data_IF_383617780727
#
_entry.id   IF_383617780727
#
_cell.length_a   1.000
_cell.length_b   1.000
_cell.length_c   1.000
_cell.angle_alpha   90.00
_cell.angle_beta   90.00
_cell.angle_gamma   90.00
#
_symmetry.space_group_name_H-M   'P 1'
#
loop_
_entity.id
_entity.type
_entity.pdbx_description
1 polymer ?
#
# COMPACT_ATOMS: atom_id res chain seq x y z
N UNK A 1 2.20 -0.54 6.72
CA UNK A 1 3.02 0.43 6.20
C UNK A 1 2.64 1.56 6.84
N UNK A 2 1.33 2.27 7.64
CA UNK A 2 1.31 3.15 8.20
C UNK A 2 2.04 3.00 9.39
N UNK A 3 2.01 2.07 10.36
CA UNK A 3 2.42 1.80 11.24
C UNK A 3 3.89 2.16 11.72
N UNK A 4 4.54 1.51 9.77
CA UNK A 4 6.47 1.93 9.98
C UNK A 4 6.62 3.17 9.44
N UNK A 5 5.91 4.22 8.61
CA UNK A 5 5.91 5.26 8.45
C UNK A 5 6.00 6.15 10.32
N UNK A 6 4.84 5.35 10.99
CA UNK A 6 4.93 6.38 12.31
C UNK A 6 6.02 6.23 12.85
N UNK A 7 6.62 4.57 13.27
CA UNK A 7 7.51 4.46 13.96
C UNK A 7 9.17 5.04 13.21
N UNK A 8 9.23 5.01 12.23
CA UNK A 8 10.56 5.65 11.73
C UNK A 8 10.28 7.14 11.90
N UNK A 9 9.14 7.90 11.59
CA UNK A 9 9.17 9.46 12.54
C UNK A 9 9.44 9.75 12.80
N UNK A 10 8.77 8.93 14.70
CA UNK A 10 9.34 9.21 15.73
C UNK A 10 10.92 8.96 15.83
N UNK A 11 11.18 7.72 15.37
CA UNK A 11 12.70 6.95 15.64
C UNK A 11 13.46 8.60 15.00
N UNK A 12 13.32 8.86 14.18
CA UNK A 12 13.62 9.80 13.39
C UNK A 12 14.11 11.61 14.64
N UNK A 13 13.08 11.46 14.79
CA UNK A 13 12.43 12.68 15.74
C UNK A 13 13.35 12.63 17.19
N UNK A 14 13.78 10.98 17.30
CA UNK A 14 14.05 10.81 18.70
C UNK A 14 15.50 10.51 18.68
N UNK A 15 16.29 10.50 17.82
CA UNK A 15 18.07 9.83 16.98
C UNK A 15 17.66 8.75 17.97
N UNK A 16 16.71 7.65 17.23
CA UNK A 16 16.61 6.03 17.47
C UNK A 16 17.28 5.47 16.75
N UNK A 17 18.00 4.76 16.39
CA UNK A 17 18.45 3.65 15.48
C UNK A 17 17.95 2.49 15.74
N UNK A 18 17.33 2.07 14.59
CA UNK A 18 16.90 0.76 14.50
C UNK A 18 17.78 -0.98 14.28
N UNK A 19 18.18 -1.02 15.10
CA UNK A 19 18.80 -2.73 14.78
C UNK A 19 18.35 -3.26 13.97
N UNK A 20 19.59 -3.91 12.84
CA UNK A 20 19.71 -4.17 11.46
C UNK A 20 18.71 -5.65 11.22
N UNK A 21 18.93 -6.32 12.51
CA UNK A 21 17.74 -7.62 12.14
C UNK A 21 16.75 -6.70 12.26
N UNK A 22 15.87 -5.91 13.32
CA UNK A 22 14.94 -5.44 12.90
C UNK A 22 14.11 -4.46 11.41
N UNK A 23 15.15 -4.29 11.04
CA UNK A 23 15.00 -3.59 9.78
C UNK A 23 14.68 -4.78 8.63
N UNK A 24 15.42 -5.75 8.85
CA UNK A 24 15.03 -6.92 7.73
C UNK A 24 13.80 -7.67 8.14
N UNK A 25 13.29 -7.30 9.15
CA UNK A 25 11.65 -8.21 9.45
C UNK A 25 10.41 -7.59 9.07
N UNK A 26 11.28 -5.74 9.18
CA UNK A 26 10.15 -5.06 8.88
C UNK A 26 10.27 -5.09 7.23
N UNK A 27 11.26 -5.05 7.02
CA UNK A 27 11.04 -5.25 4.83
C UNK A 27 10.48 -6.43 4.80
N UNK A 28 10.33 -7.66 5.27
CA UNK A 28 9.80 -8.60 4.90
C UNK A 28 8.35 -8.56 4.95
N UNK A 29 7.84 -7.98 6.15
CA UNK A 29 6.30 -7.45 6.50
C UNK A 29 5.70 -6.51 5.61
N UNK A 30 6.13 -5.31 5.36
CA UNK A 30 5.78 -4.69 4.11
C UNK A 30 5.93 -5.25 2.82
N UNK A 31 6.68 -6.09 2.29
CA UNK A 31 6.41 -6.56 1.21
C UNK A 31 5.25 -7.95 0.72
N UNK A 32 5.65 -8.76 2.79
CA UNK A 32 3.75 -9.27 2.61
C UNK A 32 2.70 -8.03 2.46
N UNK A 33 2.58 -7.65 2.61
CA UNK A 33 1.16 -6.09 2.74
C UNK A 33 1.02 -5.90 1.51
N UNK A 34 2.20 -5.74 0.54
CA UNK A 34 2.15 -5.27 -0.87
C UNK A 34 1.60 -6.57 -1.70
N UNK A 35 2.08 -7.70 -1.32
CA UNK A 35 1.65 -8.94 -1.86
C UNK A 35 -0.02 -8.89 -2.05
N UNK A 36 -0.18 -8.87 -0.65
CA UNK A 36 -1.83 -9.45 -0.06
C UNK A 36 -2.60 -8.16 -0.75
N UNK A 37 -1.88 -6.93 -0.67
CA UNK A 37 -2.72 -5.63 -1.17
C UNK A 37 -3.14 -5.56 -2.63
N UNK A 38 -1.82 -6.20 -3.60
CA UNK A 38 -2.16 -5.89 -4.78
C UNK A 38 -2.62 -7.55 -5.42
N UNK A 39 -2.86 -8.50 -5.00
CA UNK A 39 -3.58 -9.44 -5.33
C UNK A 39 -5.02 -9.71 -4.54
N UNK A 40 -5.34 -8.50 -3.84
CA UNK A 40 -6.74 -8.06 -3.22
C UNK A 40 -7.29 -7.21 -4.61
N UNK A 41 -6.18 -6.57 -4.95
CA UNK A 41 -6.61 -4.84 -6.22
C UNK A 41 -7.28 -6.08 -7.49
N UNK A 42 -6.22 -6.83 -7.98
CA UNK A 42 -6.57 -8.03 -8.71
C UNK A 42 -7.54 -8.34 -8.82
N UNK A 43 -8.42 -9.60 -7.80
CA UNK A 43 -9.66 -9.78 -7.37
C UNK A 43 -10.44 -8.78 -7.49
N UNK A 44 -10.30 -7.75 -7.18
CA UNK A 44 -11.84 -6.78 -7.13
C UNK A 44 -11.72 -5.65 -8.47
N UNK A 45 -10.35 -5.71 -9.02
CA UNK A 45 -10.31 -5.25 -10.51
C UNK A 45 -11.24 -5.94 -11.42
N UNK A 46 -11.11 -7.68 -11.35
CA UNK A 46 -11.42 -8.36 -12.43
C UNK A 46 -12.96 -8.49 -12.17
N UNK A 47 -13.66 -7.97 -11.12
CA UNK A 47 -14.87 -8.02 -10.48
C UNK A 47 -15.70 -7.04 -10.98
N UNK A 48 -15.49 -5.94 -10.87
CA UNK A 48 -15.56 -5.31 -11.38
C UNK A 48 -15.87 -4.57 -13.01
N UNK A 49 -14.94 -5.70 -13.81
CA UNK A 49 -14.85 -5.76 -15.14
C UNK A 49 -16.33 -7.06 -15.48
N UNK A 50 -16.22 -7.49 -14.73
CA UNK A 50 -17.24 -9.24 -14.61
C UNK A 50 -16.39 -9.99 -15.08
N UNK A 51 -15.25 -10.24 -14.60
CA UNK A 51 -14.32 -11.57 -14.92
C UNK A 51 -14.13 -12.08 -13.12
N UNK A 52 -15.31 -12.71 -12.69
CA UNK A 52 -15.13 -13.49 -11.03
C UNK A 52 -14.33 -14.50 -10.99
N UNK A 53 -13.60 -15.55 -11.92
CA UNK A 53 -12.63 -16.46 -12.26
C UNK A 53 -11.63 -15.99 -11.86
N UNK A 54 -11.01 -14.65 -11.82
CA UNK A 54 -9.58 -14.19 -11.70
C UNK A 54 -9.40 -13.39 -10.28
N UNK A 55 -11.05 -12.61 -9.76
CA UNK A 55 -11.66 -12.98 -8.43
C UNK A 55 -10.85 -14.08 -7.72
N UNK A 56 -11.78 -15.14 -8.19
CA UNK A 56 -11.30 -17.02 -7.24
C UNK A 56 -10.00 -17.03 -7.17
N UNK A 57 -9.71 -17.00 -8.20
CA UNK A 57 -7.57 -17.48 -8.15
C UNK A 57 -7.00 -16.37 -7.46
N UNK A 58 -7.18 -15.13 -7.84
CA UNK A 58 -6.12 -13.67 -7.01
C UNK A 58 -6.59 -14.29 -5.46
N UNK A 59 -7.94 -14.10 -5.02
CA UNK A 59 -7.76 -14.51 -3.35
C UNK A 59 -7.67 -15.69 -2.85
N UNK A 60 -7.94 -16.95 -3.59
CA UNK A 60 -7.14 -18.00 -3.60
C UNK A 60 -6.24 -18.08 -2.75
N UNK A 61 -4.75 -17.67 -3.73
CA UNK A 61 -3.38 -17.26 -3.99
C UNK A 61 -3.19 -16.27 -2.30
N UNK A 62 -3.91 -15.25 -2.24
CA UNK A 62 -4.29 -14.43 -1.45
C UNK A 62 -3.81 -14.61 -0.03
N UNK A 63 -4.86 -16.17 0.09
CA UNK A 63 -5.02 -16.62 1.41
C UNK A 63 -3.72 -16.93 2.36
N UNK A 64 -2.84 -17.81 1.27
CA UNK A 64 -1.65 -18.06 1.97
C UNK A 64 -0.34 -16.78 2.32
N UNK A 65 -0.46 -15.70 1.87
CA UNK A 65 0.26 -14.76 2.06
C UNK A 65 -0.48 -14.19 3.71
N UNK A 66 -2.07 -13.98 3.74
CA UNK A 66 -2.53 -13.53 4.69
C UNK A 66 -2.19 -14.30 6.00
N UNK A 67 -1.95 -15.68 5.73
CA UNK A 67 -1.55 -16.96 6.62
C UNK A 67 -0.12 -16.75 6.95
N UNK A 68 0.86 -16.33 6.42
CA UNK A 68 2.27 -16.10 6.73
C UNK A 68 2.17 -14.65 7.39
N UNK A 69 1.32 -13.87 7.04
CA UNK A 69 1.20 -12.70 7.79
C UNK A 69 0.85 -12.94 9.58
N UNK A 70 -0.21 -13.56 9.98
CA UNK A 70 -0.46 -14.19 10.70
C UNK A 70 0.52 -15.26 11.64
N UNK A 71 1.20 -16.26 10.80
CA UNK A 71 2.14 -16.66 11.72
C UNK A 71 2.97 -15.79 12.41
N UNK A 72 3.73 -14.87 11.51
CA UNK A 72 4.70 -14.01 11.62
C UNK A 72 4.43 -12.67 12.96
N UNK A 73 3.32 -12.32 12.66
CA UNK A 73 3.03 -11.04 13.30
C UNK A 73 1.47 -11.54 14.64
N UNK A 74 1.19 -12.98 14.24
CA UNK A 74 -0.16 -13.07 15.52
C UNK A 74 -1.40 -12.22 14.79
N UNK A 75 -1.77 -11.74 13.79
CA UNK A 75 -2.87 -11.33 12.60
C UNK A 75 -3.06 -11.19 11.29
N UNK A 76 -3.75 -12.01 10.90
CA UNK A 76 -4.04 -11.59 9.74
C UNK A 76 -4.16 -10.67 8.51
N UNK A 77 -4.07 -9.41 9.37
CA UNK A 77 -4.66 -8.19 8.47
C UNK A 77 -4.01 -6.89 9.61
N UNK A 78 -4.16 -6.84 10.93
CA UNK A 78 -3.47 -5.30 11.61
C UNK A 78 -2.76 -6.14 12.26
N UNK A 79 -1.40 -6.50 11.45
CA UNK A 79 -0.07 -6.61 11.95
C UNK A 79 0.31 -6.28 13.54
N UNK A 80 0.16 -5.21 13.61
CA UNK A 80 0.84 -4.55 15.03
C UNK A 80 1.88 -5.01 15.17
N UNK A 81 2.91 -5.15 14.20
CA UNK A 81 4.44 -5.81 14.89
C UNK A 81 5.47 -4.47 14.83
N UNK A 82 5.07 -3.42 14.22
CA UNK A 82 6.25 -2.13 14.08
C UNK A 82 5.97 -1.47 15.75
N UNK A 83 7.19 -1.39 16.58
CA UNK A 83 7.08 -0.55 17.80
C UNK A 83 8.49 0.50 17.30
N UNK A 84 8.30 1.52 18.23
CA UNK A 84 9.35 2.85 18.00
C UNK A 84 10.64 1.96 18.82
N UNK A 85 11.72 1.76 17.59
CA UNK A 85 12.95 0.98 18.47
C UNK A 85 13.08 -0.36 17.56
N UNK A 86 11.94 -1.00 16.96
CA UNK A 86 11.97 -2.04 16.27
C UNK A 86 10.86 -2.97 16.15
N UNK A 87 10.91 -4.00 16.43
CA UNK A 87 9.43 -5.08 15.87
C UNK A 87 9.51 -5.90 16.85
N UNK A 88 7.96 -6.13 17.54
CA UNK A 88 7.53 -6.81 18.93
C UNK A 88 7.70 -8.47 18.64
N UNK A 89 8.00 -9.12 17.33
CA UNK A 89 8.16 -10.59 17.32
C UNK A 89 9.41 -10.14 16.02
N UNK A 90 10.10 -11.85 16.41
CA UNK A 90 11.28 -12.43 15.61
C UNK A 90 10.61 -13.32 14.76
N UNK A 91 11.54 -13.38 13.64
CA UNK A 91 11.47 -14.31 12.30
C UNK A 91 12.21 -15.74 12.69
N UNK A 92 12.50 -16.06 13.47
CA UNK A 92 13.62 -17.38 13.64
C UNK A 92 13.81 -17.85 12.63
N UNK A 93 15.49 -18.63 12.27
CA UNK A 93 15.60 -19.20 10.92
C UNK A 93 14.94 -20.50 10.80
N UNK A 94 14.31 -21.44 12.12
CA UNK A 94 13.58 -22.66 12.11
C UNK A 94 12.68 -22.24 11.32
N UNK A 95 11.79 -21.15 11.01
CA UNK A 95 10.41 -20.92 9.99
C UNK A 95 11.09 -20.13 8.43
N UNK A 96 12.40 -19.95 8.38
CA UNK A 96 12.73 -20.15 7.05
C UNK A 96 12.35 -20.71 6.00
N UNK A 97 12.67 -22.43 6.22
CA UNK A 97 12.16 -23.23 4.80
C UNK A 97 10.70 -23.41 4.70
N UNK A 98 9.84 -23.32 5.90
CA UNK A 98 8.17 -23.21 5.63
C UNK A 98 8.32 -21.73 4.61
N UNK A 99 8.16 -20.31 5.33
CA UNK A 99 8.42 -19.42 4.47
C UNK A 99 8.78 -19.61 2.83
N UNK A 100 10.09 -19.91 2.63
CA UNK A 100 9.89 -20.08 1.29
C UNK A 100 9.52 -20.96 0.47
N UNK A 101 8.72 -22.17 1.53
CA UNK A 101 7.91 -23.22 0.34
C UNK A 101 6.66 -22.33 -0.03
N UNK A 102 6.14 -21.45 1.20
CA UNK A 102 4.82 -20.74 0.81
C UNK A 102 5.20 -19.74 -0.51
N UNK A 103 5.88 -19.21 0.04
CA UNK A 103 6.43 -18.32 -1.36
C UNK A 103 6.74 -18.37 -2.45
N UNK A 104 7.47 -20.26 -2.57
CA UNK A 104 7.30 -20.90 -3.73
C UNK A 104 6.19 -21.00 -4.85
N UNK A 105 5.45 -21.34 -3.95
CA UNK A 105 3.96 -21.47 -3.72
C UNK A 105 3.16 -20.50 -4.63
N UNK A 106 3.25 -19.39 -3.74
CA UNK A 106 2.58 -17.81 -4.55
C UNK A 106 3.11 -17.52 -5.87
N UNK A 107 4.58 -17.70 -5.78
CA UNK A 107 5.09 -17.49 -6.88
C UNK A 107 5.04 -17.94 -8.56
N UNK A 108 4.93 -19.17 -8.28
CA UNK A 108 3.97 -20.34 -9.35
C UNK A 108 2.87 -19.82 -9.68
N UNK A 109 1.78 -19.55 -8.41
CA UNK A 109 0.55 -19.37 -8.56
C UNK A 109 -0.17 -17.73 -9.56
N UNK A 110 1.12 -17.04 -8.86
CA UNK A 110 0.50 -15.73 -9.72
C UNK A 110 1.11 -15.28 -11.23
N UNK A 111 2.30 -15.99 -11.24
CA UNK A 111 2.77 -16.69 -12.60
C UNK A 111 1.76 -17.08 -13.45
N UNK A 112 0.91 -17.95 -12.88
CA UNK A 112 0.13 -18.79 -14.27
C UNK A 112 -1.49 -17.87 -13.78
N UNK A 113 -1.92 -16.96 -13.20
CA UNK A 113 -2.68 -16.02 -13.57
C UNK A 113 -2.21 -14.90 -14.37
N UNK A 114 -0.83 -14.54 -14.48
CA UNK A 114 -0.65 -13.59 -15.06
C UNK A 114 -0.25 -14.01 -16.72
N UNK A 115 -0.13 -15.52 -16.69
CA UNK A 115 -0.07 -15.68 -18.22
C UNK A 115 -1.56 -15.72 -18.75
N UNK A 116 -2.11 -16.32 -17.57
CA UNK A 116 -4.25 -16.26 -18.27
C UNK A 116 -4.56 -15.36 -18.63
N UNK A 117 -3.80 -13.68 -17.52
CA UNK A 117 -4.74 -12.43 -18.01
C UNK A 117 -3.90 -11.74 -18.90
N UNK A 118 -2.63 -12.09 -19.07
CA UNK A 118 -1.80 -11.17 -20.51
C UNK A 118 -2.57 -12.21 -21.94
N UNK A 119 -2.72 -13.50 -22.04
CA UNK A 119 -3.58 -13.86 -23.30
C UNK A 119 -4.85 -13.88 -23.34
N UNK A 120 -5.77 -13.24 -22.55
CA UNK A 120 -7.02 -13.29 -22.55
C UNK A 120 -7.82 -12.10 -23.26
N UNK A 121 -8.11 -12.34 -24.34
CA UNK A 121 -8.29 -11.01 -25.42
C UNK A 121 -9.56 -10.29 -24.61
N UNK A 122 -10.39 -10.81 -23.91
CA UNK A 122 -11.61 -10.15 -23.15
C UNK A 122 -11.17 -9.08 -22.08
N UNK A 123 -10.33 -9.44 -21.32
CA UNK A 123 -9.79 -8.47 -20.27
C UNK A 123 -8.12 -7.72 -21.17
N UNK A 124 -7.84 -7.34 -22.08
CA UNK A 124 -7.27 -7.30 -22.18
C UNK A 124 -8.33 -5.81 -22.85
N UNK A 125 -9.33 -6.12 -23.92
CA UNK A 125 -10.52 -5.20 -24.80
C UNK A 125 -10.53 -4.01 -22.93
N UNK A 126 -11.11 -4.41 -22.07
CA UNK A 126 -11.86 -3.79 -20.63
C UNK A 126 -10.99 -3.23 -20.38
N UNK A 127 -8.95 -3.25 -20.60
CA UNK A 127 -8.02 -2.27 -20.21
C UNK A 127 -7.34 -1.90 -20.55
N UNK A 128 -6.80 -2.33 -22.04
CA UNK A 128 -6.05 -1.67 -22.53
C UNK A 128 -6.59 -0.05 -23.31
N UNK A 129 -6.04 0.75 -23.34
CA UNK A 129 -6.60 2.21 -24.21
C UNK A 129 -7.49 2.45 -23.56
N UNK A 130 -7.93 1.90 -22.00
CA UNK A 130 -9.20 2.36 -21.27
C UNK A 130 -8.46 3.21 -20.09
N UNK A 131 -9.21 4.17 -19.95
CA UNK A 131 -8.62 5.19 -18.52
C UNK A 131 -7.04 5.72 -18.91
N UNK A 132 -7.35 6.27 -19.88
CA UNK A 132 -5.88 6.78 -20.44
C UNK A 132 -5.29 7.85 -19.57
N UNK A 133 -3.75 7.99 -18.72
CA UNK A 133 -3.21 9.20 -17.82
C UNK A 133 -2.33 8.88 -18.40
N UNK A 134 -1.97 10.52 -19.46
CA UNK A 134 -0.71 10.58 -20.42
C UNK A 134 0.28 11.07 -19.03
N UNK A 135 1.92 10.62 -18.91
CA UNK A 135 2.99 11.04 -18.31
C UNK A 135 3.11 12.47 -17.96
N UNK A 136 2.82 13.47 -19.15
CA UNK A 136 2.31 14.86 -18.42
C UNK A 136 1.47 15.38 -17.57
N UNK A 137 0.47 14.45 -17.53
CA UNK A 137 -0.76 14.60 -16.27
C UNK A 137 -0.34 13.66 -15.05
N UNK A 138 0.28 12.78 -15.34
CA UNK A 138 0.98 11.99 -14.00
C UNK A 138 2.04 12.89 -13.25
N UNK A 139 2.80 13.20 -13.97
CA UNK A 139 4.13 14.37 -13.45
C UNK A 139 3.13 15.77 -12.71
N UNK A 140 2.22 16.54 -13.36
CA UNK A 140 1.90 17.43 -13.40
C UNK A 140 1.47 17.57 -12.18
N UNK A 141 0.38 16.44 -12.12
CA UNK A 141 -0.24 15.96 -10.44
C UNK A 141 0.44 15.51 -9.36
N UNK A 142 1.86 15.38 -9.50
CA UNK A 142 2.37 14.37 -8.69
C UNK A 142 1.71 13.61 -8.54
N UNK A 143 1.34 12.15 -9.42
CA UNK A 143 0.73 10.68 -9.13
C UNK A 143 1.64 9.97 -8.32
N UNK A 144 1.38 9.32 -7.44
CA UNK A 144 2.30 8.45 -7.20
C UNK A 144 2.21 6.54 -7.29
N UNK A 145 3.05 6.16 -6.79
CA UNK A 145 3.21 4.87 -7.18
C UNK A 145 2.70 3.71 -8.44
N UNK A 146 1.68 2.32 -8.51
CA UNK A 146 1.54 2.26 -9.71
C UNK A 146 0.98 3.11 -10.47
N UNK A 147 -0.24 3.92 -10.10
CA UNK A 147 -0.72 4.81 -10.99
C UNK A 147 0.25 5.69 -11.65
N UNK A 148 0.91 6.14 -11.12
CA UNK A 148 2.25 7.19 -12.21
C UNK A 148 3.22 6.05 -13.06
N UNK A 149 3.49 4.55 -11.80
CA UNK A 149 4.64 3.84 -13.02
C UNK A 149 3.66 3.10 -13.93
N UNK A 150 2.78 3.55 -13.92
CA UNK A 150 1.70 2.58 -15.35
C UNK A 150 1.73 3.76 -16.37
N UNK A 151 2.29 4.75 -16.06
CA UNK A 151 2.13 6.30 -17.39
C UNK A 151 3.56 6.71 -17.40
N UNK A 152 4.64 5.87 -17.07
CA UNK A 152 6.23 5.82 -17.37
C UNK A 152 7.22 6.91 -16.44
N UNK A 153 6.33 6.84 -15.24
CA UNK A 153 7.35 7.83 -14.15
C UNK A 153 7.74 6.70 -13.18
N UNK A 154 8.90 6.82 -13.14
CA UNK A 154 10.23 5.99 -12.47
C UNK A 154 10.16 6.41 -11.27
N UNK A 155 8.90 6.46 -10.29
CA UNK A 155 9.61 7.55 -8.84
C UNK A 155 9.24 6.34 -7.52
N UNK A 156 10.03 5.65 -6.75
CA UNK A 156 9.80 4.57 -5.79
C UNK A 156 10.23 5.12 -4.37
N UNK A 157 9.81 5.51 -3.50
CA UNK A 157 10.75 5.39 -2.34
C UNK A 157 11.71 4.76 -1.78
N UNK A 158 11.25 3.26 -2.20
CA UNK A 158 12.14 2.20 -1.55
C UNK A 158 13.53 2.43 -2.61
N UNK A 159 13.47 2.90 -3.01
CA UNK A 159 15.01 3.34 -4.26
C UNK A 159 15.15 4.89 -4.12
N UNK A 160 14.39 5.37 -4.47
CA UNK A 160 15.12 7.29 -4.53
C UNK A 160 15.31 7.56 -2.83
N UNK A 161 14.78 6.70 -1.52
CA UNK A 161 14.87 7.31 -0.74
C UNK A 161 14.90 6.02 0.72
N UNK A 162 15.93 5.44 0.36
CA UNK A 162 15.49 3.87 1.03
C UNK A 162 15.53 4.01 2.24
N UNK A 163 14.83 3.06 3.20
CA UNK A 163 14.48 3.11 4.16
C UNK A 163 14.50 1.24 4.91
N UNK A 164 14.37 1.02 6.36
CA UNK A 164 13.97 -0.18 6.63
C UNK A 164 15.46 -0.86 6.09
N UNK A 165 15.21 -2.11 5.87
CA UNK A 165 16.74 -2.89 4.62
C UNK A 165 16.65 -2.69 3.11
N UNK A 166 16.06 -1.85 2.44
CA UNK A 166 16.09 -1.46 1.08
C UNK A 166 17.11 -1.15 0.58
N UNK A 167 17.98 -0.49 1.50
CA UNK A 167 19.76 0.19 1.16
C UNK A 167 20.11 -1.14 1.05
N UNK A 168 19.87 -2.49 1.71
CA UNK A 168 21.29 -3.46 1.61
C UNK A 168 20.12 -4.46 0.38
N UNK A 169 19.31 -4.80 0.16
CA UNK A 169 18.25 -5.43 -0.77
C UNK A 169 18.03 -5.00 -2.16
N UNK A 170 18.61 -5.67 -3.13
CA UNK A 170 17.81 -4.81 -4.71
C UNK A 170 16.54 -5.17 -4.53
N UNK A 171 16.04 -3.70 -5.31
CA UNK A 171 14.14 -3.23 -5.45
C UNK A 171 14.32 -2.67 -6.73
N UNK A 172 13.74 -3.31 -7.16
CA UNK A 172 13.51 -3.21 -8.92
C UNK A 172 12.41 -2.34 -8.92
N UNK A 173 12.42 -0.74 -9.74
CA UNK A 173 11.27 -0.06 -10.15
C UNK A 173 10.44 -0.62 -11.47
N UNK A 174 9.20 -0.79 -11.10
CA UNK A 174 8.71 -1.59 -12.18
C UNK A 174 7.37 -0.49 -12.86
N UNK A 175 8.07 0.03 -14.10
CA UNK A 175 7.32 1.11 -15.31
C UNK A 175 6.72 0.14 -16.30
N UNK A 176 5.33 0.73 -16.49
CA UNK A 176 5.02 1.00 -17.99
C UNK A 176 4.17 2.25 -18.98
N UNK A 177 4.46 1.96 -19.74
CA UNK A 177 4.49 3.69 -20.21
C UNK A 177 3.59 3.59 -21.74
N UNK A 178 2.00 1.88 -21.28
CA UNK A 178 0.88 2.85 -22.17
C UNK A 178 0.13 3.38 -21.27
N UNK A 179 0.38 4.07 -20.56
CA UNK A 179 -0.76 4.71 -19.61
C UNK A 179 -2.13 4.61 -19.31
N UNK A 180 -2.40 3.45 -19.69
CA UNK A 180 -3.84 3.04 -19.53
C UNK A 180 -4.01 1.70 -18.42
N UNK A 181 -5.54 1.86 -17.97
CA UNK A 181 -5.59 0.37 -16.70
C UNK A 181 -4.91 -0.82 -16.47
N UNK A 182 -4.39 -1.33 -18.27
CA UNK A 182 -3.25 -2.67 -18.63
C UNK A 182 -2.06 -1.81 -17.86
N UNK A 183 -1.58 -0.91 -18.37
CA UNK A 183 -0.06 -0.62 -17.71
C UNK A 183 -0.17 -0.60 -16.06
N UNK A 184 -1.01 -0.36 -15.22
CA UNK A 184 -1.43 -0.30 -14.06
C UNK A 184 -1.55 -1.36 -13.47
N UNK A 185 -2.13 -2.65 -14.32
CA UNK A 185 -2.60 -3.98 -13.90
C UNK A 185 -0.78 -4.76 -13.56
N UNK A 186 -0.42 -4.60 -14.70
CA UNK A 186 1.19 -5.26 -15.26
C UNK A 186 1.94 -4.48 -14.42
N UNK A 187 2.09 -3.55 -13.53
CA UNK A 187 3.04 -2.53 -12.70
C UNK A 187 2.92 -3.60 -11.25
N UNK A 188 1.64 -4.19 -11.03
CA UNK A 188 1.24 -4.70 -9.87
C UNK A 188 1.59 -5.90 -9.78
N UNK A 189 1.18 -6.65 -10.84
CA UNK A 189 1.66 -7.87 -10.76
C UNK A 189 3.35 -8.21 -10.53
N UNK A 190 4.04 -7.01 -12.00
CA UNK A 190 5.68 -7.45 -11.92
C UNK A 190 5.67 -6.81 -10.24
N UNK A 191 5.48 -6.12 -9.53
CA UNK A 191 5.81 -5.36 -8.06
C UNK A 191 5.04 -6.79 -6.92
N UNK A 192 4.35 -7.27 -7.71
CA UNK A 192 4.44 -8.67 -6.63
C UNK A 192 5.00 -9.76 -6.94
N UNK A 193 6.06 -9.90 -8.14
CA UNK A 193 6.48 -11.17 -8.24
C UNK A 193 7.91 -10.65 -7.07
N UNK A 194 8.41 -9.53 -7.69
CA UNK A 194 9.73 -8.52 -6.80
C UNK A 194 9.65 -8.71 -5.40
N UNK A 195 8.27 -8.34 -4.80
CA UNK A 195 8.25 -8.89 -3.47
C UNK A 195 8.44 -9.90 -3.30
N UNK A 196 8.25 -10.59 -3.69
CA UNK A 196 8.38 -12.19 -3.04
C UNK A 196 10.03 -12.41 -3.05
N UNK A 197 10.79 -11.81 -4.55
CA UNK A 197 11.96 -12.02 -4.50
C UNK A 197 12.88 -11.21 -3.40
N UNK A 198 12.48 -9.98 -2.98
CA UNK A 198 12.68 -9.07 -1.74
C UNK A 198 12.77 -9.73 -0.48
N UNK A 199 11.92 -10.31 -0.12
CA UNK A 199 11.36 -11.33 0.71
C UNK A 199 12.35 -12.20 0.87
N UNK A 200 12.68 -13.23 -0.35
CA UNK A 200 13.92 -13.99 -0.01
C UNK A 200 15.05 -13.84 0.25
N UNK A 201 15.47 -12.71 -0.53
CA UNK A 201 16.63 -12.10 -0.31
C UNK A 201 16.84 -11.26 1.19
N UNK A 202 16.07 -11.08 2.05
CA UNK A 202 16.00 -10.85 3.26
C UNK A 202 16.05 -11.71 4.09
N UNK A 203 15.23 -13.10 3.61
CA UNK A 203 15.57 -14.19 4.72
C UNK A 203 16.99 -14.90 4.87
N UNK A 204 17.61 -14.66 3.60
CA UNK A 204 19.07 -15.04 3.15
C UNK A 204 19.97 -14.17 3.94
N UNK A 205 19.22 -12.93 3.81
CA UNK A 205 20.84 -11.81 4.06
C UNK A 205 20.27 -11.44 5.60
N UNK A 206 19.24 -11.56 6.36
CA UNK A 206 18.74 -11.41 7.88
C UNK A 206 19.68 -11.39 8.81
N UNK A 207 20.76 -10.90 9.34
CA UNK A 207 21.62 -10.84 10.50
C UNK A 207 20.99 -11.31 11.75
N UNK A 208 22.15 -11.85 12.45
CA UNK A 208 21.37 -12.31 13.83
C UNK A 208 21.94 -10.71 14.78
N UNK A 209 21.19 -10.91 15.89
CA UNK A 209 20.98 -9.70 16.48
C UNK A 209 19.88 -9.17 17.64
N UNK A 210 19.48 -8.08 18.17
CA UNK A 210 18.40 -7.75 18.87
C UNK A 210 17.27 -7.15 17.82
N UNK A 211 16.42 -7.39 17.93
CA UNK A 211 14.89 -6.62 17.39
C UNK A 211 14.34 -5.49 17.79
N UNK A 212 14.78 -5.37 18.75
CA UNK A 212 14.37 -3.94 19.28
C UNK A 212 15.96 -3.19 19.88
N UNK A 213 15.39 -1.48 19.67
CA UNK A 213 16.49 -0.93 20.38
C UNK A 213 16.00 -0.98 21.76
N UNK A 214 17.09 -0.47 23.15
CA UNK A 214 17.22 0.01 24.22
C UNK A 214 16.65 1.36 24.22
N UNK A 215 15.51 1.93 24.00
CA UNK A 215 15.08 3.56 24.68
C UNK A 215 14.87 3.57 26.25
N UNK A 216 16.31 4.20 26.89
CA UNK A 216 16.19 4.65 28.23
C UNK A 216 15.60 5.60 28.86
N UNK A 217 15.44 6.81 27.80
CA UNK A 217 14.62 8.16 27.95
C UNK A 217 13.65 8.40 27.10
N UNK A 218 12.48 9.52 27.43
CA UNK A 218 11.62 9.58 26.99
C UNK A 218 12.18 10.80 25.69
N UNK A 219 11.33 10.82 24.51
CA UNK A 219 11.68 11.40 23.51
C UNK A 219 10.75 12.87 23.84
N UNK A 220 12.42 14.18 24.18
CA UNK A 220 11.96 15.85 24.42
C UNK A 220 10.65 15.72 23.23
N UNK A 221 9.67 16.60 24.13
CA UNK A 221 8.70 17.19 23.78
C UNK A 221 9.08 18.37 22.36
N UNK A 222 8.24 18.70 21.05
CA UNK A 222 8.87 19.35 20.29
C UNK A 222 9.87 19.06 19.44
N UNK A 223 10.49 17.94 19.44
CA UNK A 223 10.79 17.01 18.30
C UNK A 223 10.56 17.13 16.98
N UNK A 224 10.57 16.97 15.73
CA UNK A 224 9.87 16.76 14.69
C UNK A 224 10.69 15.72 13.96
N UNK A 225 9.92 14.59 13.63
CA UNK A 225 10.21 14.14 12.44
C UNK A 225 9.68 13.47 11.14
N UNK A 226 10.07 13.25 10.26
CA UNK A 226 9.32 12.81 8.91
C UNK A 226 9.94 11.48 8.85
N UNK A 227 8.90 10.24 7.82
CA UNK A 227 9.67 9.52 7.08
C UNK A 227 8.40 9.32 5.74
N UNK A 228 8.52 8.84 5.08
CA UNK A 228 8.12 8.07 3.55
C UNK A 228 8.31 6.84 3.53
N UNK A 229 7.23 6.35 3.45
CA UNK A 229 7.26 4.80 3.01
C UNK A 229 6.58 4.28 1.61
N UNK A 230 6.99 3.31 0.66
CA UNK A 230 6.37 3.08 -0.29
C UNK A 230 5.18 2.04 0.00
N UNK A 231 3.99 2.92 -0.03
CA UNK A 231 2.74 1.94 0.57
C UNK A 231 2.31 1.05 -1.30
N UNK A 232 1.29 0.04 -1.51
CA UNK A 232 0.88 -0.39 -2.10
C UNK A 232 0.10 0.41 -3.52
N UNK A 233 -0.28 1.16 -2.51
CA UNK A 233 -0.51 2.88 -3.59
C UNK A 233 0.30 3.58 -3.80
N UNK A 234 1.15 3.38 -3.60
CA UNK A 234 2.45 4.76 -3.52
C UNK A 234 2.54 5.45 -2.40
N UNK A 235 3.82 6.47 -2.54
CA UNK A 235 4.60 7.17 -1.47
C UNK A 235 3.43 7.71 -0.84
N UNK A 236 4.06 6.85 0.71
CA UNK A 236 2.98 7.32 2.45
C UNK A 236 4.02 8.24 3.30
N UNK A 237 3.51 9.69 3.43
CA UNK A 237 4.60 10.37 4.46
C UNK A 237 3.89 10.78 5.45
N UNK A 238 4.72 10.40 6.58
CA UNK A 238 4.05 10.61 8.30
C UNK A 238 4.82 12.01 8.67
N UNK A 239 4.43 13.12 9.41
CA UNK A 239 5.06 13.96 10.16
C UNK A 239 4.31 13.70 11.12
N UNK A 240 5.08 13.73 12.31
CA UNK A 240 5.62 13.73 13.60
C UNK A 240 5.74 15.38 14.52
N UNK A 241 5.23 15.86 15.04
CA UNK A 241 5.87 16.58 16.35
C UNK A 241 5.53 15.51 18.02
N UNK A 242 6.69 15.72 18.46
CA UNK A 242 6.88 15.16 19.76
C UNK A 242 6.04 15.76 20.84
N UNK A 243 4.87 15.68 21.58
CA UNK A 243 4.35 16.07 23.09
C UNK A 243 4.71 15.32 23.90
N UNK A 244 4.06 15.83 25.29
CA UNK A 244 4.28 15.38 26.78
C UNK A 244 4.03 14.14 26.50
N UNK A 245 4.53 13.13 28.00
CA UNK A 245 3.89 11.79 28.14
C UNK A 245 4.15 10.69 27.35
N UNK A 246 5.28 11.13 26.37
CA UNK A 246 5.43 10.35 25.34
C UNK A 246 3.75 10.20 24.42
N UNK A 247 3.31 10.97 23.78
CA UNK A 247 2.05 11.08 23.15
C UNK A 247 2.73 12.63 21.86
N UNK A 248 2.28 11.98 21.03
CA UNK A 248 2.81 13.36 19.73
C UNK A 248 1.40 14.22 20.19
N UNK A 249 2.43 15.29 20.02
CA UNK A 249 1.84 16.60 19.96
C UNK A 249 0.67 16.82 18.71
N UNK A 250 1.45 16.57 17.52
CA UNK A 250 1.19 16.14 16.18
C UNK A 250 1.03 15.43 15.42
N UNK A 251 0.14 14.41 14.64
CA UNK A 251 0.69 14.07 13.52
C UNK A 251 -0.26 13.99 12.46
N UNK A 252 0.41 14.14 11.07
CA UNK A 252 0.13 13.80 10.03
C UNK A 252 0.33 13.07 9.12
N UNK A 253 -0.08 12.08 8.51
CA UNK A 253 -0.10 11.55 7.72
C UNK A 253 -0.73 11.63 6.06
N UNK A 254 0.34 11.77 4.97
CA UNK A 254 -0.29 11.75 3.73
C UNK A 254 -0.45 10.47 3.13
N UNK A 255 -1.70 9.89 2.92
CA UNK A 255 -1.90 8.07 1.88
C UNK A 255 -1.91 9.05 0.62
N UNK A 256 -1.32 7.83 -0.30
CA UNK A 256 -1.09 7.85 -1.88
C UNK A 256 -2.20 8.73 -2.60
N UNK A 257 -3.86 7.67 -2.28
CA UNK A 257 -4.92 7.61 -2.86
C UNK A 257 -4.97 9.12 -2.42
N UNK A 258 -5.33 10.44 -1.92
CA UNK A 258 -5.47 11.30 -1.69
C UNK A 258 -4.71 12.22 -3.11
N UNK A 259 -3.50 11.98 -2.81
CA UNK A 259 -2.77 12.32 -4.78
C UNK A 259 -3.37 12.02 -5.61
N UNK A 260 -3.34 10.70 -5.65
CA UNK A 260 -3.92 9.74 -7.62
C UNK A 260 -5.77 9.54 -7.55
N UNK A 261 -6.18 10.48 -6.51
CA UNK A 261 -7.82 10.56 -6.75
C UNK A 261 -7.86 12.12 -8.20
N UNK A 262 -6.77 13.03 -7.98
CA UNK A 262 -6.52 13.93 -8.96
C UNK A 262 -6.39 13.86 -10.09
N UNK A 263 -5.98 12.03 -10.49
CA UNK A 263 -5.99 12.13 -11.76
C UNK A 263 -7.14 11.28 -12.38
N UNK A 264 -8.28 11.19 -11.37
CA UNK A 264 -9.56 10.42 -11.92
C UNK A 264 -10.19 11.38 -12.96
N UNK A 265 -10.91 12.63 -12.93
CA UNK A 265 -11.08 13.13 -13.80
C UNK A 265 -10.84 12.77 -15.52
N UNK A 266 -9.45 12.80 -15.18
CA UNK A 266 -8.27 12.85 -16.58
C UNK A 266 -8.59 11.58 -17.28
N UNK A 267 -8.67 10.46 -16.32
CA UNK A 267 -8.99 9.09 -16.72
C UNK A 267 -10.19 9.00 -17.65
N UNK A 268 -11.30 9.56 -16.93
CA UNK A 268 -12.77 8.91 -17.15
C UNK A 268 -13.63 9.87 -17.89
N UNK A 269 -12.54 11.36 -18.69
CA UNK A 269 -13.61 11.68 -19.53
C UNK A 269 -13.33 11.29 -20.62
N UNK A 270 -14.30 11.48 -21.67
CA UNK A 270 -14.06 10.78 -22.91
C UNK A 270 -14.59 9.01 -22.96
N UNK A 271 -14.17 8.64 -21.73
CA UNK A 271 -14.97 7.20 -21.39
C UNK A 271 -16.30 6.62 -21.10
N UNK A 272 -16.53 5.54 -21.85
CA UNK A 272 -18.22 5.15 -21.44
C UNK A 272 -18.18 4.87 -20.33
N UNK A 273 -19.75 5.32 -19.64
CA UNK A 273 -20.39 5.49 -18.35
C UNK A 273 -20.07 3.92 -17.89
N UNK A 274 -19.67 2.98 -17.98
CA UNK A 274 -19.13 1.22 -18.35
C UNK A 274 -17.78 1.40 -17.85
N UNK A 275 -16.92 2.33 -18.10
CA UNK A 275 -15.59 2.46 -18.50
C UNK A 275 -14.94 2.80 -16.69
N UNK A 276 -15.98 3.70 -16.21
CA UNK A 276 -16.24 5.01 -14.95
C UNK A 276 -15.75 3.89 -13.98
N UNK A 277 -15.99 2.96 -13.53
CA UNK A 277 -15.68 2.45 -12.46
C UNK A 277 -14.53 1.42 -12.35
N UNK A 278 -13.90 0.94 -13.41
CA UNK A 278 -12.67 0.48 -13.34
C UNK A 278 -11.98 1.03 -13.78
N UNK A 279 -11.78 2.37 -14.41
CA UNK A 279 -10.88 3.74 -14.27
C UNK A 279 -10.93 4.41 -12.73
N UNK A 280 -11.77 4.39 -12.51
CA UNK A 280 -11.60 4.39 -10.59
C UNK A 280 -10.80 3.45 -10.10
N UNK A 281 -11.82 2.55 -10.23
CA UNK A 281 -10.61 1.09 -9.19
C UNK A 281 -9.31 1.28 -9.53
N UNK A 282 -8.57 1.27 -10.79
CA UNK A 282 -7.31 1.17 -11.18
C UNK A 282 -6.43 1.98 -10.78
N UNK A 283 -6.49 3.09 -10.24
CA UNK A 283 -5.71 3.34 -8.68
C UNK A 283 -5.54 2.91 -7.28
N UNK A 284 -6.56 2.28 -7.44
CA UNK A 284 -6.71 1.39 -5.93
C UNK A 284 -7.01 2.30 -5.13
N UNK A 285 -8.16 2.88 -4.74
CA UNK A 285 -8.60 3.79 -3.69
C UNK A 285 -8.69 3.36 -2.28
N UNK A 286 -7.90 4.08 -1.70
CA UNK A 286 -8.48 3.76 -0.12
C UNK A 286 -9.18 4.77 0.44
N UNK A 287 -10.55 4.18 0.35
CA UNK A 287 -11.72 5.54 1.43
C UNK A 287 -11.16 5.87 2.49
N UNK A 288 -10.61 4.95 3.21
CA UNK A 288 -10.24 5.20 4.98
C UNK A 288 -9.48 6.20 4.80
N UNK A 289 -8.61 6.25 4.16
CA UNK A 289 -7.45 7.22 3.72
C UNK A 289 -7.59 8.59 3.25
N UNK A 290 -8.85 8.91 3.16
CA UNK A 290 -9.18 9.88 2.21
C UNK A 290 -10.42 10.58 3.08
N UNK A 291 -10.86 10.04 3.75
CA UNK A 291 -12.02 9.95 4.96
C UNK A 291 -12.46 11.71 5.11
N UNK A 292 -12.79 12.61 4.49
CA UNK A 292 -13.29 13.77 3.74
C UNK A 292 -14.52 14.00 2.87
N UNK A 293 -15.77 14.21 3.45
CA UNK A 293 -16.79 14.36 2.59
C UNK A 293 -17.16 15.75 2.88
N UNK A 294 -17.46 16.63 1.40
CA UNK A 294 -18.19 17.67 0.86
C UNK A 294 -19.59 17.54 0.69
N UNK A 295 -20.17 17.81 1.13
CA UNK A 295 -22.12 17.62 0.97
C UNK A 295 -22.54 18.95 0.41
N UNK A 296 -22.86 18.86 -1.16
CA UNK A 296 -23.82 19.91 -1.46
C UNK A 296 -24.76 19.80 -1.44
N UNK A 297 -25.95 20.45 -1.01
CA UNK A 297 -27.57 20.35 -1.58
C UNK A 297 -27.47 20.87 -3.11
N UNK A 298 -27.73 19.70 -3.57
CA UNK A 298 -28.44 19.92 -5.21
C UNK A 298 -29.16 20.81 -5.37
N UNK A 299 -30.39 21.21 -4.26
CA UNK A 299 -31.58 22.79 -4.67
C UNK A 299 -31.00 23.88 -4.20
N UNK A 300 -30.57 24.19 -3.15
CA UNK A 300 -29.96 25.23 -2.83
C UNK A 300 -28.61 25.24 -2.82
N UNK A 301 -27.54 24.64 -3.22
CA UNK A 301 -26.36 24.91 -3.67
C UNK A 301 -25.46 25.01 -2.55
N UNK A 302 -26.53 24.79 -0.78
CA UNK A 302 -25.67 25.05 -0.08
C UNK A 302 -24.46 24.05 0.86
N UNK A 303 -23.31 24.29 0.65
CA UNK A 303 -21.63 23.41 0.97
C UNK A 303 -21.98 23.05 2.80
N UNK A 304 -22.38 21.74 2.82
CA UNK A 304 -22.10 21.36 4.43
C UNK A 304 -20.74 20.48 4.88
N UNK A 305 -20.13 20.92 5.55
CA UNK A 305 -18.98 19.89 6.41
C UNK A 305 -19.42 19.48 7.06
N UNK A 306 -19.90 17.74 7.50
CA UNK A 306 -19.86 16.87 7.85
C UNK A 306 -19.07 16.47 9.00
N UNK A 307 -18.64 16.42 10.65
CA UNK A 307 -18.01 15.80 11.66
C UNK A 307 -18.05 14.29 11.23
N UNK A 308 -17.05 13.08 11.57
CA UNK A 308 -17.40 11.98 11.57
C UNK A 308 -19.01 11.81 13.38
N UNK A 309 -18.52 12.72 13.76
CA UNK A 309 -19.87 12.51 14.97
C UNK A 309 -21.26 13.51 14.60
N UNK A 310 -21.56 13.94 13.90
CA UNK A 310 -22.55 14.57 12.87
C UNK A 310 -23.35 13.65 11.92
N UNK A 311 -22.22 12.48 11.31
CA UNK A 311 -22.80 11.18 10.21
C UNK A 311 -23.54 10.71 11.33
N UNK A 312 -22.41 10.05 11.95
CA UNK A 312 -23.09 9.07 13.48
C UNK A 312 -24.51 9.78 14.09
N UNK A 313 -24.55 10.69 14.19
CA UNK A 313 -26.10 11.27 14.58
C UNK A 313 -27.04 11.15 13.78
N UNK A 314 -26.88 11.89 12.68
CA UNK A 314 -27.69 11.54 11.67
C UNK A 314 -27.99 9.95 11.53
N UNK A 315 -27.53 8.80 11.14
CA UNK A 315 -27.61 7.61 10.74
C UNK A 315 -28.40 7.35 12.09
N UNK A 316 -27.71 7.43 12.93
CA UNK A 316 -28.89 7.25 14.35
C UNK A 316 -30.03 7.38 14.61
N UNK A 317 -30.17 9.06 14.06
CA UNK A 317 -31.34 9.09 13.74
C UNK A 317 -32.28 8.75 12.65
N UNK A 318 -31.71 8.43 11.70
CA UNK A 318 -32.62 7.91 9.94
C UNK A 318 -32.82 6.51 10.97
N UNK A 319 -32.17 5.77 11.85
CA UNK A 319 -32.04 4.40 11.84
C UNK A 319 -33.02 4.49 12.55
N UNK A 320 -33.73 5.16 14.06
CA UNK A 320 -34.20 5.34 14.72
C UNK A 320 -35.77 5.51 14.11
N UNK A 321 -36.42 6.16 13.05
CA UNK A 321 -37.17 6.41 12.69
C UNK A 321 -37.68 5.58 11.08
N UNK A 322 -37.21 4.08 11.62
CA UNK A 322 -37.61 3.35 10.57
C UNK A 322 -38.01 2.05 11.42
#
# INVERSE_FOLDING_TARGET
MHSTGYCQAVEKAGGIEVPRRARYIRTIILELERIQSHLLWLGIAAHIIGFDTVLMQAWRIREPVMWLCEKITGNRKLYGINVVGGVRRDIPKAMHPELMGVLGRIERETKAVLDAVVTDTTLLARLANVGVLPNKDAIAYSLLGPTARGSGVAIDIRVDHPYAAYGEVETNVMVETSEDIWARTVVRIKETLDSIRIIRDCLAMMPEGPIQAKITEPIPPGRIGQSSVEAPRGETHHYVITGEDNRPYRWKARAPTFQNLQGVPIMVLGETIADVPIALGSIDPCFSCTERLETVDVRSGEVKVYTKADLFRLCKERWSKR
#
